data_IF_935935947897
#
_entry.id   IF_935935947897
#
_cell.length_a   1.000
_cell.length_b   1.000
_cell.length_c   1.000
_cell.angle_alpha   90.00
_cell.angle_beta   90.00
_cell.angle_gamma   90.00
#
_symmetry.space_group_name_H-M   'P 1'
#
loop_
_entity.id
_entity.type
_entity.pdbx_description
1 polymer ?
#
# COMPACT_ATOMS: atom_id res chain seq x y z
N UNK A 1 -5.91 -16.57 -42.04
CA UNK A 1 -5.16 -15.59 -42.59
C UNK A 1 -4.87 -14.94 -41.40
N UNK A 2 -5.71 -14.09 -40.48
CA UNK A 2 -5.17 -13.29 -39.75
C UNK A 2 -4.87 -14.23 -38.31
N UNK A 3 -5.04 -15.34 -37.90
CA UNK A 3 -4.85 -16.27 -37.21
C UNK A 3 -3.21 -16.86 -37.40
N UNK A 4 -3.12 -17.13 -38.63
CA UNK A 4 -1.45 -17.81 -38.99
C UNK A 4 -0.36 -16.32 -38.89
N UNK A 5 -0.69 -14.91 -39.68
CA UNK A 5 -0.12 -14.05 -38.92
C UNK A 5 0.55 -13.71 -37.47
N UNK A 6 -0.92 -13.82 -37.02
CA UNK A 6 -0.49 -13.70 -35.27
C UNK A 6 -0.34 -14.91 -34.80
N UNK A 7 0.19 -15.85 -35.32
CA UNK A 7 0.81 -17.17 -34.76
C UNK A 7 2.30 -16.97 -35.41
N UNK A 8 2.42 -16.65 -36.36
CA UNK A 8 3.91 -16.55 -36.82
C UNK A 8 5.10 -15.25 -35.92
N UNK A 9 3.82 -14.08 -36.05
CA UNK A 9 4.26 -12.98 -35.38
C UNK A 9 4.44 -13.31 -33.54
N UNK A 10 3.57 -13.88 -32.68
CA UNK A 10 3.99 -14.82 -31.04
C UNK A 10 5.23 -15.28 -31.73
N UNK A 11 5.38 -16.07 -32.49
CA UNK A 11 6.60 -17.21 -32.36
C UNK A 11 8.17 -16.70 -32.70
N UNK A 12 7.33 -15.00 -33.48
CA UNK A 12 8.92 -14.24 -34.14
C UNK A 12 9.00 -13.19 -33.03
N UNK A 13 8.03 -13.07 -32.32
CA UNK A 13 8.77 -12.16 -30.90
C UNK A 13 8.99 -13.54 -29.84
N UNK A 14 8.64 -14.53 -29.28
CA UNK A 14 9.10 -15.34 -28.56
C UNK A 14 10.79 -16.24 -28.88
N UNK A 15 11.21 -15.55 -29.74
CA UNK A 15 12.37 -15.95 -30.10
C UNK A 15 13.60 -14.57 -29.99
N UNK A 16 12.79 -13.49 -29.75
CA UNK A 16 14.11 -12.20 -29.54
C UNK A 16 13.92 -12.56 -27.85
N UNK A 17 15.65 -12.16 -27.35
CA UNK A 17 15.70 -11.92 -25.88
C UNK A 17 14.96 -10.49 -25.38
N UNK A 18 14.48 -9.80 -25.88
CA UNK A 18 14.45 -8.33 -25.82
C UNK A 18 12.42 -8.91 -25.03
N UNK A 19 11.83 -9.57 -25.72
CA UNK A 19 10.38 -10.10 -25.19
C UNK A 19 10.57 -10.87 -23.81
N UNK A 20 11.62 -11.48 -23.13
CA UNK A 20 11.61 -12.28 -22.16
C UNK A 20 12.95 -11.29 -20.98
N UNK A 21 13.23 -10.04 -21.44
CA UNK A 21 13.63 -9.11 -20.61
C UNK A 21 12.91 -8.29 -20.11
N UNK A 22 11.93 -7.93 -21.26
CA UNK A 22 11.00 -6.61 -20.64
C UNK A 22 9.88 -8.11 -19.94
N UNK A 23 9.55 -9.14 -20.19
CA UNK A 23 8.60 -9.63 -19.34
C UNK A 23 9.11 -10.23 -17.79
N UNK A 24 10.08 -10.27 -18.36
CA UNK A 24 10.92 -10.24 -16.64
C UNK A 24 11.48 -9.29 -16.00
N UNK A 25 11.76 -8.43 -16.37
CA UNK A 25 11.56 -6.97 -15.51
C UNK A 25 9.75 -6.40 -15.18
N UNK A 26 8.81 -6.74 -15.76
CA UNK A 26 7.65 -6.25 -15.46
C UNK A 26 7.26 -7.58 -14.49
N UNK A 27 7.23 -8.60 -14.46
CA UNK A 27 6.93 -9.63 -13.85
C UNK A 27 7.93 -9.26 -12.41
N UNK A 28 9.32 -8.86 -12.63
CA UNK A 28 9.44 -8.67 -11.00
C UNK A 28 9.03 -7.45 -10.08
N UNK A 29 8.38 -6.23 -11.17
CA UNK A 29 8.25 -5.11 -11.10
C UNK A 29 6.70 -5.28 -9.89
N UNK A 30 6.24 -5.93 -10.97
CA UNK A 30 4.65 -7.04 -10.34
C UNK A 30 4.69 -7.36 -8.76
N UNK A 31 5.81 -7.65 -8.94
CA UNK A 31 5.95 -8.77 -7.42
C UNK A 31 6.62 -7.95 -6.37
N UNK A 32 7.81 -7.09 -6.83
CA UNK A 32 8.28 -6.33 -6.14
C UNK A 32 7.22 -5.43 -5.26
N UNK A 33 6.63 -4.73 -6.43
CA UNK A 33 4.93 -4.15 -5.54
C UNK A 33 4.01 -4.45 -4.46
N UNK A 34 4.01 -5.77 -4.77
CA UNK A 34 2.65 -6.51 -3.86
C UNK A 34 3.70 -7.02 -2.63
N UNK A 35 4.77 -6.67 -2.88
CA UNK A 35 5.95 -7.17 -1.16
C UNK A 35 6.19 -5.98 -0.97
N UNK A 36 6.44 -4.67 -1.53
CA UNK A 36 6.30 -3.45 -1.32
C UNK A 36 5.36 -3.07 -0.43
N UNK A 37 4.01 -3.46 -0.98
CA UNK A 37 2.76 -2.93 -0.70
C UNK A 37 1.98 -3.56 0.87
N UNK A 38 2.15 -5.16 0.83
CA UNK A 38 2.19 -6.13 1.91
C UNK A 38 3.02 -5.54 2.99
N UNK A 39 4.46 -4.99 2.77
CA UNK A 39 4.60 -3.98 3.87
C UNK A 39 4.60 -3.18 4.45
N UNK A 40 3.73 -2.71 3.76
CA UNK A 40 3.10 -0.69 3.96
C UNK A 40 2.24 -1.52 4.63
N UNK A 41 1.03 -2.25 4.37
CA UNK A 41 0.03 -2.51 5.32
C UNK A 41 0.15 -3.29 6.63
N UNK A 42 1.40 -3.89 6.30
CA UNK A 42 1.79 -4.72 8.07
C UNK A 42 2.12 -3.76 8.94
N UNK A 43 3.24 -3.00 8.09
CA UNK A 43 3.41 -1.49 9.55
C UNK A 43 2.25 -0.83 9.71
N UNK A 44 1.02 -0.17 9.11
CA UNK A 44 -0.41 -0.02 9.49
C UNK A 44 -0.95 -0.78 10.76
N UNK A 45 -1.29 -1.86 10.27
CA UNK A 45 -1.84 -2.75 11.38
C UNK A 45 -0.72 -3.04 12.75
N UNK A 46 0.48 -2.62 12.66
CA UNK A 46 1.49 -2.78 13.57
C UNK A 46 1.48 -1.46 14.87
N UNK A 47 1.73 -0.70 13.57
CA UNK A 47 1.67 0.74 13.74
C UNK A 47 0.44 1.11 15.02
N UNK A 48 -0.95 1.08 14.18
CA UNK A 48 -2.17 0.69 14.59
C UNK A 48 -2.34 -0.14 16.26
N UNK A 49 -1.89 -0.92 16.55
CA UNK A 49 -2.01 -1.77 17.65
C UNK A 49 -0.98 -1.43 18.37
N UNK A 50 0.41 -1.26 18.29
CA UNK A 50 0.89 -0.71 19.30
C UNK A 50 0.80 0.95 19.55
N UNK A 51 0.18 1.83 18.69
CA UNK A 51 -0.51 2.77 19.30
C UNK A 51 -1.69 2.61 20.66
N UNK A 52 -2.23 1.66 20.08
CA UNK A 52 -3.46 1.33 21.09
C UNK A 52 -2.89 0.42 22.24
N UNK A 53 -2.16 -0.43 22.38
CA UNK A 53 -1.18 -0.95 23.12
C UNK A 53 -0.39 0.04 24.38
N UNK A 54 0.06 0.73 23.95
CA UNK A 54 0.91 2.06 24.97
C UNK A 54 -0.18 2.92 25.62
N UNK A 55 -1.23 3.37 25.04
CA UNK A 55 -2.09 4.39 25.39
C UNK A 55 -3.40 3.42 26.42
N UNK A 56 -3.28 1.67 26.12
CA UNK A 56 -3.61 0.70 27.34
C UNK A 56 -3.01 0.74 28.23
N UNK A 57 -1.37 0.69 28.09
CA UNK A 57 -0.53 0.34 29.31
C UNK A 57 -0.25 1.61 29.85
N UNK A 58 -0.91 3.31 29.75
CA UNK A 58 -0.80 4.31 30.19
C UNK A 58 -2.18 4.47 31.12
N UNK A 59 -3.20 4.04 30.80
CA UNK A 59 -4.48 3.84 31.32
C UNK A 59 -4.08 2.58 32.72
N UNK A 60 -3.57 1.88 32.70
CA UNK A 60 -3.37 1.05 32.88
C UNK A 60 -2.58 1.52 34.52
N UNK A 61 -1.97 1.79 34.01
CA UNK A 61 -0.81 2.59 34.75
C UNK A 61 -1.66 3.96 35.90
N UNK A 62 -2.31 4.18 35.09
CA UNK A 62 -3.08 5.66 35.77
C UNK A 62 -4.10 4.88 36.87
N UNK A 63 -4.95 3.87 36.50
CA UNK A 63 -5.40 3.00 37.41
C UNK A 63 -5.11 2.05 38.57
N UNK A 64 -3.21 1.71 38.29
CA UNK A 64 -2.60 1.31 39.32
C UNK A 64 -2.33 2.81 40.22
N UNK A 65 -1.88 3.50 40.02
CA UNK A 65 -1.51 4.56 40.72
C UNK A 65 -2.33 5.57 41.54
N UNK A 66 -3.88 5.11 41.01
CA UNK A 66 -5.03 5.81 41.48
C UNK A 66 -5.55 4.59 42.73
N UNK A 67 -5.03 3.35 42.63
CA UNK A 67 -5.75 2.10 43.78
C UNK A 67 -4.21 1.95 44.76
N UNK A 68 -3.01 2.22 44.86
CA UNK A 68 -2.37 2.56 45.78
C UNK A 68 -2.55 3.72 46.58
N UNK A 69 -2.75 5.03 46.09
CA UNK A 69 -3.05 5.85 46.63
C UNK A 69 -4.60 5.86 47.33
N UNK A 70 -5.72 5.10 47.11
CA UNK A 70 -7.08 4.69 47.56
C UNK A 70 -6.45 3.67 49.07
N UNK A 71 -5.36 2.70 48.78
CA UNK A 71 -4.88 2.19 49.42
C UNK A 71 -3.85 2.62 51.12
N UNK A 72 -3.56 3.72 50.81
CA UNK A 72 -2.79 4.65 51.08
C UNK A 72 -3.60 5.64 52.16
N UNK A 73 -4.76 6.16 51.62
CA UNK A 73 -5.91 6.79 52.31
C UNK A 73 -6.60 6.18 53.03
N UNK A 74 -6.98 5.11 52.82
CA UNK A 74 -7.66 4.18 53.82
C UNK A 74 -5.98 3.58 55.02
N UNK A 75 -5.46 3.88 54.68
CA UNK A 75 -4.26 3.48 56.19
C UNK A 75 -4.03 4.21 56.95
N UNK A 76 -4.11 6.07 56.16
CA UNK A 76 -3.83 7.08 57.01
C UNK A 76 -5.16 7.72 57.77
N UNK A 77 -6.29 7.40 56.94
CA UNK A 77 -7.57 7.54 57.69
C UNK A 77 -7.67 9.25 56.90
N UNK A 78 -6.61 9.79 55.75
CA UNK A 78 -6.87 11.23 55.58
C UNK A 78 -7.87 11.40 54.33
N UNK A 79 -8.56 12.18 54.29
CA UNK A 79 -9.27 12.52 53.19
C UNK A 79 -9.11 12.52 51.69
N UNK A 80 -9.72 11.78 50.79
CA UNK A 80 -9.16 11.36 49.62
C UNK A 80 -9.55 12.82 48.94
N UNK A 81 -8.20 13.14 47.89
CA UNK A 81 -8.17 14.15 47.13
C UNK A 81 -8.06 13.38 45.24
N UNK A 82 -8.86 14.72 44.62
CA UNK A 82 -8.79 14.37 43.62
C UNK A 82 -7.70 14.94 42.30
N UNK A 83 -6.98 15.07 41.72
CA UNK A 83 -6.09 15.56 41.12
C UNK A 83 -6.79 16.16 40.07
N UNK A 84 -6.50 17.54 39.13
CA UNK A 84 -7.16 18.09 37.84
C UNK A 84 -6.74 17.57 37.07
N UNK A 85 -5.25 17.62 37.01
CA UNK A 85 -4.00 17.73 36.47
C UNK A 85 -2.75 16.82 36.56
N UNK A 86 -2.31 16.15 35.92
CA UNK A 86 -0.88 14.77 36.34
C UNK A 86 -0.36 15.40 37.33
N UNK A 87 0.24 14.89 38.38
CA UNK A 87 1.25 14.91 39.46
C UNK A 87 2.23 15.05 39.14
N UNK A 88 2.83 16.14 39.28
CA UNK A 88 4.13 16.85 39.03
C UNK A 88 5.03 16.21 40.00
N UNK A 89 6.25 15.30 39.59
CA UNK A 89 7.14 14.35 40.03
C UNK A 89 7.88 15.44 41.21
N UNK A 90 7.49 15.45 42.38
CA UNK A 90 8.34 15.57 43.54
C UNK A 90 6.95 16.79 44.48
N UNK A 91 5.88 16.66 43.94
CA UNK A 91 4.74 17.94 44.25
C UNK A 91 3.93 16.39 45.49
N UNK A 92 4.13 16.58 46.50
CA UNK A 92 3.36 15.70 47.55
C UNK A 92 3.01 14.64 47.32
N UNK A 93 1.75 13.73 48.18
CA UNK A 93 1.62 12.55 47.94
C UNK A 93 0.68 12.52 46.62
N UNK A 94 1.03 11.20 45.76
CA UNK A 94 -0.33 11.09 44.52
C UNK A 94 -1.71 11.00 44.89
N UNK A 95 -2.31 11.69 44.23
CA UNK A 95 -3.45 12.03 44.04
C UNK A 95 -4.53 11.34 43.63
N UNK A 96 -5.80 11.00 43.46
CA UNK A 96 -6.57 10.22 42.76
C UNK A 96 -6.74 10.98 41.66
N UNK A 97 -6.69 9.86 40.35
CA UNK A 97 -6.61 10.56 39.06
C UNK A 97 -8.51 10.55 38.83
N UNK A 98 -8.68 11.49 37.85
CA UNK A 98 -10.10 12.01 37.53
C UNK A 98 -10.29 11.30 36.41
N UNK A 99 -12.10 11.51 35.34
CA UNK A 99 -12.39 11.06 34.66
C UNK A 99 -11.94 11.91 33.44
N UNK A 100 -11.63 13.24 33.75
CA UNK A 100 -10.87 14.38 32.40
C UNK A 100 -9.53 14.43 32.81
N UNK A 101 -8.75 13.87 33.34
CA UNK A 101 -7.57 13.87 33.53
C UNK A 101 -7.33 12.29 32.73
N UNK A 102 -8.10 11.14 32.65
CA UNK A 102 -7.98 10.36 32.01
C UNK A 102 -7.74 10.57 30.50
N UNK A 103 -9.36 11.09 30.41
CA UNK A 103 -10.05 11.60 29.27
C UNK A 103 -9.02 12.39 28.06
N UNK A 104 -8.08 13.32 28.81
CA UNK A 104 -7.35 14.58 28.86
C UNK A 104 -5.85 14.16 28.39
N UNK A 105 -5.59 13.29 29.37
CA UNK A 105 -3.71 12.91 29.10
C UNK A 105 -3.97 11.30 28.05
N UNK A 106 -4.50 10.82 27.84
CA UNK A 106 -4.70 9.33 27.12
C UNK A 106 -5.69 9.94 26.34
N UNK A 107 -5.32 9.12 24.91
CA UNK A 107 -6.45 9.03 23.94
C UNK A 107 -7.02 7.58 23.45
N UNK A 108 -8.00 7.27 22.76
CA UNK A 108 -8.40 5.84 22.08
C UNK A 108 -7.94 6.53 20.72
N UNK A 109 -7.41 4.97 20.79
CA UNK A 109 -7.01 5.00 18.89
C UNK A 109 -8.24 4.49 18.05
N UNK A 110 -8.42 5.26 17.25
CA UNK A 110 -9.69 4.58 16.30
C UNK A 110 -8.93 4.21 14.67
N UNK A 111 -8.46 2.80 14.64
CA UNK A 111 -8.05 2.37 13.28
C UNK A 111 -9.22 1.97 12.24
N UNK A 112 -8.57 2.77 11.11
CA UNK A 112 -9.20 2.22 10.03
C UNK A 112 -8.76 0.94 9.35
N UNK A 113 -9.14 -0.69 9.65
CA UNK A 113 -8.33 -1.51 8.90
C UNK A 113 -8.44 -2.05 7.27
N UNK A 114 -6.53 -2.09 7.32
CA UNK A 114 -7.22 -2.32 5.37
C UNK A 114 -7.75 -3.71 4.81
N UNK A 115 -8.09 -3.43 4.04
CA UNK A 115 -9.01 -4.49 3.61
C UNK A 115 -7.91 -4.98 2.71
N UNK A 116 -8.45 -6.19 2.19
CA UNK A 116 -7.53 -7.61 1.52
C UNK A 116 -6.72 -7.21 -0.12
N UNK A 117 -7.49 -6.12 -0.51
CA UNK A 117 -6.86 -5.42 -1.84
C UNK A 117 -6.05 -3.92 -1.47
N UNK A 118 -5.84 -3.39 0.04
CA UNK A 118 -5.02 -2.52 0.12
C UNK A 118 -3.43 -2.52 0.08
N UNK A 119 -2.74 -3.94 -0.15
CA UNK A 119 -1.88 -4.45 -0.40
C UNK A 119 -1.38 -3.68 -2.27
N UNK A 120 -2.16 -3.94 -3.31
CA UNK A 120 -2.45 -4.02 -4.51
C UNK A 120 -2.35 -2.13 -4.61
N UNK A 121 -2.94 -1.50 -4.19
CA UNK A 121 -3.42 -0.06 -4.04
C UNK A 121 -2.95 0.69 -2.79
N UNK A 122 -2.19 1.11 -2.20
CA UNK A 122 -2.04 2.10 -0.91
C UNK A 122 -2.35 3.01 -0.95
N UNK A 123 -2.32 3.92 -2.87
CA UNK A 123 -2.70 5.33 -2.70
C UNK A 123 -2.53 6.46 -2.16
N UNK A 124 -3.24 7.09 -1.00
CA UNK A 124 -3.04 7.91 -0.18
C UNK A 124 -3.11 7.57 1.16
N UNK A 125 -3.37 6.08 1.65
CA UNK A 125 -3.11 5.80 2.67
C UNK A 125 -1.79 5.84 3.51
N UNK A 126 -0.60 6.00 2.41
CA UNK A 126 0.97 6.39 2.76
C UNK A 126 0.69 8.28 3.70
N UNK A 127 0.26 8.82 3.10
CA UNK A 127 -0.14 9.96 3.19
C UNK A 127 -1.10 10.77 4.50
N UNK A 128 -2.29 10.21 4.58
CA UNK A 128 -3.26 10.08 5.42
C UNK A 128 -3.24 9.20 6.51
N UNK A 129 -3.30 9.23 7.62
CA UNK A 129 -3.69 8.40 9.38
C UNK A 129 -4.54 7.84 9.02
N UNK A 130 -4.28 6.31 9.09
CA UNK A 130 -4.79 5.14 9.22
C UNK A 130 -5.58 4.91 10.40
N UNK A 131 -5.08 5.21 11.47
CA UNK A 131 -5.26 5.45 12.57
C UNK A 131 -5.50 7.08 13.51
N UNK A 132 -6.76 7.14 14.07
CA UNK A 132 -6.20 8.72 14.84
C UNK A 132 -6.56 8.65 16.56
N UNK A 133 -5.99 9.15 17.52
CA UNK A 133 -6.31 9.66 18.83
C UNK A 133 -7.13 10.43 19.05
N UNK A 134 -8.27 9.41 19.50
CA UNK A 134 -9.49 10.67 19.96
C UNK A 134 -9.44 10.57 21.55
N UNK A 135 -9.08 11.98 22.16
CA UNK A 135 -8.89 12.27 23.21
C UNK A 135 -10.16 13.40 23.70
N UNK A 136 -10.08 13.85 24.54
CA UNK A 136 -11.09 15.05 25.22
C UNK A 136 -10.03 15.90 25.09
N UNK A 137 -8.84 15.59 25.20
CA UNK A 137 -7.96 17.10 24.59
C UNK A 137 -8.42 17.88 23.25
N UNK A 138 -7.24 18.99 23.47
CA UNK A 138 -7.57 19.95 22.03
C UNK A 138 -7.38 19.35 20.86
N UNK A 139 -8.30 18.98 19.37
CA UNK A 139 -8.08 18.88 18.27
C UNK A 139 -6.92 19.13 17.51
N UNK A 140 -6.14 19.73 18.13
CA UNK A 140 -4.54 19.92 17.18
C UNK A 140 -3.73 19.16 17.81
N UNK A 141 -4.26 18.32 19.15
CA UNK A 141 -3.27 17.05 19.59
C UNK A 141 -3.45 15.50 18.77
N UNK A 142 -5.03 15.85 17.89
CA UNK A 142 -4.95 14.97 16.92
C UNK A 142 -4.07 15.34 15.43
N UNK A 143 -3.89 16.49 14.85
CA UNK A 143 -3.07 17.05 13.75
C UNK A 143 -1.37 16.75 14.60
N UNK A 144 -1.05 17.24 15.81
CA UNK A 144 0.54 17.38 16.30
C UNK A 144 1.00 15.77 15.59
N UNK A 145 0.27 14.59 15.79
CA UNK A 145 1.14 13.13 16.14
C UNK A 145 1.01 13.00 14.30
N UNK A 146 1.37 13.84 13.22
CA UNK A 146 1.37 13.74 11.76
C UNK A 146 2.86 13.19 11.97
N UNK A 147 3.23 11.83 11.54
CA UNK A 147 4.25 11.31 10.86
C UNK A 147 5.38 12.09 10.51
N UNK A 148 6.98 12.41 10.65
CA UNK A 148 7.33 12.94 10.30
C UNK A 148 8.25 12.57 9.11
N UNK A 149 7.61 13.19 7.84
CA UNK A 149 8.33 12.21 7.11
C UNK A 149 8.78 13.07 6.01
N UNK A 150 9.47 12.78 4.94
CA UNK A 150 10.46 12.96 3.89
C UNK A 150 9.57 13.52 2.55
N UNK A 151 9.26 14.82 2.61
CA UNK A 151 8.25 15.02 1.51
C UNK A 151 8.69 14.90 0.11
N UNK A 152 9.67 14.59 -0.24
CA UNK A 152 10.08 14.16 -1.43
C UNK A 152 10.03 12.90 -1.77
N UNK A 153 10.62 12.30 -0.71
CA UNK A 153 9.24 10.35 -0.93
C UNK A 153 8.00 10.16 -0.64
N UNK A 154 7.48 10.99 0.09
CA UNK A 154 5.73 11.24 -0.21
C UNK A 154 5.30 11.72 -1.62
N UNK A 155 5.88 12.64 -1.95
CA UNK A 155 5.38 13.20 -3.44
C UNK A 155 5.73 12.02 -4.63
N UNK A 156 6.88 10.68 -4.64
CA UNK A 156 7.32 9.93 -5.21
C UNK A 156 6.26 8.82 -4.82
N UNK A 157 5.37 8.88 -3.89
CA UNK A 157 4.53 7.74 -3.70
C UNK A 157 4.52 6.06 -2.93
N UNK A 158 4.02 5.38 -2.92
CA UNK A 158 4.59 3.90 -2.17
C UNK A 158 4.51 3.13 -3.36
N UNK A 159 5.60 2.15 -3.68
CA UNK A 159 5.50 1.73 -4.76
C UNK A 159 4.50 0.01 -4.90
N UNK A 160 3.56 0.61 -5.39
CA UNK A 160 2.52 -0.58 -5.16
C UNK A 160 2.12 -0.87 -6.99
N UNK A 161 1.14 -1.78 -6.44
CA UNK A 161 0.86 -2.51 -8.10
C UNK A 161 -0.10 -1.32 -9.14
N UNK A 162 -0.74 -0.39 -8.29
CA UNK A 162 -1.54 0.16 -9.08
C UNK A 162 -0.20 1.71 -9.76
N UNK A 163 0.38 1.84 -8.97
CA UNK A 163 1.87 2.71 -9.65
C UNK A 163 2.52 1.78 -11.04
N UNK A 164 2.86 0.17 -10.69
CA UNK A 164 3.27 -0.63 -12.26
C UNK A 164 2.21 -0.42 -12.84
N UNK A 165 1.04 -0.27 -12.37
CA UNK A 165 -0.29 -0.13 -13.88
C UNK A 165 -0.29 0.89 -14.76
N UNK A 166 -0.08 2.14 -13.79
CA UNK A 166 -0.58 3.04 -14.40
C UNK A 166 0.77 3.83 -14.78
N UNK A 167 1.96 3.60 -14.29
CA UNK A 167 3.38 4.37 -14.56
C UNK A 167 4.08 3.48 -15.71
N UNK A 168 4.55 2.27 -15.08
CA UNK A 168 5.27 1.40 -15.77
C UNK A 168 4.71 0.39 -16.75
N UNK A 169 3.53 -0.01 -16.82
CA UNK A 169 2.71 -0.25 -17.89
C UNK A 169 2.78 0.48 -19.50
N UNK A 170 2.22 1.22 -19.30
CA UNK A 170 2.87 2.02 -20.72
C UNK A 170 3.78 2.20 -21.32
N UNK A 171 5.23 2.31 -20.51
CA UNK A 171 6.46 2.09 -20.83
C UNK A 171 6.47 0.68 -21.28
N UNK A 172 6.05 -0.31 -20.99
CA UNK A 172 6.77 -1.63 -21.14
C UNK A 172 5.81 -1.89 -22.19
N UNK A 173 4.37 -1.51 -22.47
CA UNK A 173 4.07 -1.29 -23.77
C UNK A 173 4.21 -0.22 -25.24
N UNK A 174 5.24 0.45 -24.78
CA UNK A 174 5.78 1.22 -25.74
C UNK A 174 7.54 0.82 -25.80
N UNK A 175 8.03 -0.23 -25.62
CA UNK A 175 8.98 -0.44 -25.71
C UNK A 175 8.95 -2.25 -25.97
N UNK A 176 7.82 -2.68 -25.95
CA UNK A 176 6.83 -3.76 -26.54
C UNK A 176 6.39 -3.20 -28.52
N UNK A 177 6.24 -2.01 -28.61
CA UNK A 177 5.58 -1.84 -29.57
C UNK A 177 6.86 -0.81 -30.78
N UNK A 178 7.92 -0.53 -30.09
CA UNK A 178 8.27 1.10 -30.84
C UNK A 178 8.83 0.29 -32.04
N UNK A 179 9.22 -0.80 -32.13
CA UNK A 179 10.02 -1.32 -33.17
C UNK A 179 8.81 -1.37 -34.52
N UNK A 180 7.66 -2.08 -34.40
CA UNK A 180 7.26 -2.45 -35.42
C UNK A 180 6.86 -2.61 -36.91
N UNK A 181 7.49 -1.18 -37.07
CA UNK A 181 7.28 -1.02 -38.77
C UNK A 181 9.25 -1.04 -39.02
N UNK A 182 9.82 -0.20 -38.52
CA UNK A 182 11.43 0.56 -38.31
C UNK A 182 12.12 -1.24 -38.43
N UNK A 183 11.66 -2.33 -37.55
CA UNK A 183 12.72 -3.49 -37.54
C UNK A 183 12.28 -4.06 -39.23
N UNK A 184 11.38 -4.13 -39.77
CA UNK A 184 11.31 -4.73 -41.27
C UNK A 184 11.62 -3.59 -42.06
N UNK A 185 11.75 -2.45 -41.66
CA UNK A 185 12.33 -1.19 -42.85
C UNK A 185 13.69 -1.97 -42.84
N UNK A 186 14.49 -1.63 -41.57
CA UNK A 186 16.11 -2.05 -41.28
C UNK A 186 16.39 -3.49 -42.06
N UNK A 187 15.69 -4.20 -42.01
CA UNK A 187 16.09 -5.71 -42.26
C UNK A 187 15.55 -6.00 -43.75
N UNK A 188 15.12 -5.20 -44.62
CA UNK A 188 14.29 -5.19 -46.00
C UNK A 188 12.93 -6.34 -46.01
N UNK A 189 13.07 -6.59 -45.07
CA UNK A 189 11.48 -7.49 -45.05
C UNK A 189 10.39 -6.89 -45.56
N UNK A 190 10.08 -5.83 -45.69
CA UNK A 190 8.67 -4.80 -45.29
C UNK A 190 8.56 -5.09 -46.92
N UNK A 191 9.36 -5.00 -47.81
CA UNK A 191 9.05 -4.81 -49.26
C UNK A 191 8.25 -6.69 -49.63
N UNK A 192 9.49 -7.30 -49.23
CA UNK A 192 8.76 -8.72 -49.46
C UNK A 192 7.57 -9.46 -49.41
N UNK A 193 7.60 -8.65 -47.66
CA UNK A 193 6.38 -9.16 -47.23
C UNK A 193 4.64 -8.81 -47.85
N UNK A 194 5.01 -7.00 -48.48
CA UNK A 194 3.96 -6.22 -49.11
C UNK A 194 3.74 -6.70 -50.55
N UNK A 195 4.93 -7.61 -51.20
CA UNK A 195 4.95 -8.05 -52.56
C UNK A 195 3.50 -9.74 -52.73
N UNK A 196 3.47 -9.69 -51.43
CA UNK A 196 2.10 -11.11 -50.94
C UNK A 196 0.88 -9.98 -50.83
N UNK A 197 -0.63 -10.65 -51.15
CA UNK A 197 -2.07 -9.83 -51.14
C UNK A 197 -1.91 -9.76 -49.53
N UNK A 198 -1.77 -8.74 -48.79
CA UNK A 198 -1.31 -8.57 -47.53
C UNK A 198 -0.80 -6.95 -47.74
N UNK A 199 -2.59 -5.99 -46.96
CA UNK A 199 -2.16 -5.03 -46.69
C UNK A 199 -0.95 -4.58 -45.50
N UNK A 200 -0.30 -3.30 -45.44
CA UNK A 200 0.35 -2.70 -44.51
C UNK A 200 -0.37 -2.67 -42.69
N UNK A 201 -1.86 -2.19 -42.80
CA UNK A 201 -2.63 -2.22 -41.90
C UNK A 201 -2.96 -3.33 -41.33
N UNK A 202 -3.52 -4.50 -42.44
CA UNK A 202 -3.68 -5.84 -41.79
C UNK A 202 -2.25 -6.55 -40.86
N UNK A 203 -0.79 -6.53 -41.70
CA UNK A 203 0.03 -6.68 -40.82
C UNK A 203 0.81 -5.67 -39.75
N UNK A 204 0.05 -4.59 -39.48
CA UNK A 204 0.74 -3.66 -38.63
C UNK A 204 -0.53 -4.15 -37.53
N UNK A 205 -1.86 -4.36 -37.50
CA UNK A 205 -2.78 -4.69 -36.52
C UNK A 205 -2.65 -6.45 -36.28
N UNK A 206 -1.99 -7.45 -36.84
CA UNK A 206 -1.87 -8.28 -36.36
C UNK A 206 -0.75 -8.45 -35.73
N UNK A 207 0.30 -8.04 -35.95
CA UNK A 207 1.28 -7.46 -34.89
C UNK A 207 0.94 -6.82 -33.55
N UNK A 208 0.28 -5.86 -33.34
CA UNK A 208 -0.13 -5.23 -32.51
C UNK A 208 -0.90 -5.70 -31.13
N UNK A 209 -2.12 -6.89 -32.35
CA UNK A 209 -2.81 -8.15 -30.88
C UNK A 209 -1.32 -8.98 -30.59
N UNK A 210 -0.53 -9.23 -31.41
CA UNK A 210 0.48 -10.34 -31.03
C UNK A 210 0.98 -9.71 -29.62
N UNK A 211 1.71 -8.67 -29.88
CA UNK A 211 1.90 -8.17 -28.56
C UNK A 211 1.07 -7.44 -27.46
N UNK A 212 -0.20 -7.10 -27.75
CA UNK A 212 -1.26 -7.16 -26.77
C UNK A 212 -1.48 -8.27 -26.18
N UNK A 213 -1.67 -9.45 -26.73
CA UNK A 213 -2.42 -10.58 -25.97
C UNK A 213 -1.24 -10.86 -25.08
N UNK A 214 0.04 -10.78 -25.23
CA UNK A 214 0.98 -11.45 -24.40
C UNK A 214 1.41 -10.29 -23.52
N UNK A 215 0.65 -9.37 -23.22
CA UNK A 215 1.09 -8.40 -22.52
C UNK A 215 -0.17 -8.36 -21.64
N UNK A 216 -1.59 -8.49 -21.89
CA UNK A 216 -3.14 -8.93 -21.24
C UNK A 216 -2.56 -10.15 -20.74
N UNK A 217 -2.35 -11.50 -21.36
CA UNK A 217 -2.42 -12.99 -20.62
C UNK A 217 -1.54 -12.44 -19.37
N UNK A 218 -0.28 -11.93 -19.13
CA UNK A 218 0.57 -11.67 -17.50
C UNK A 218 -0.20 -10.58 -16.92
N UNK A 219 -1.03 -9.80 -17.24
CA UNK A 219 -1.59 -8.62 -16.73
C UNK A 219 -2.91 -9.32 -16.19
N UNK A 220 -3.80 -9.84 -16.51
CA UNK A 220 -4.56 -10.82 -16.31
C UNK A 220 -4.42 -11.78 -15.62
N UNK A 221 -3.26 -12.56 -15.84
CA UNK A 221 -2.77 -13.70 -15.31
C UNK A 221 -2.10 -13.16 -13.75
N UNK A 222 -1.85 -12.42 -14.02
CA UNK A 222 -1.21 -11.74 -12.33
C UNK A 222 -2.48 -11.08 -11.51
N UNK A 223 -3.72 -10.75 -12.12
CA UNK A 223 -4.08 -10.14 -11.46
C UNK A 223 -5.17 -11.43 -10.95
N UNK A 224 -5.94 -12.24 -11.70
CA UNK A 224 -6.35 -13.77 -11.00
C UNK A 224 -5.47 -14.52 -9.92
N UNK A 225 -4.08 -14.28 -9.96
CA UNK A 225 -3.34 -14.44 -8.59
C UNK A 225 -3.70 -13.82 -8.48
N UNK A 226 -3.88 -12.49 -7.83
CA UNK A 226 -3.89 -11.62 -6.84
C UNK A 226 -5.42 -11.41 -6.30
N UNK A 227 -6.36 -11.66 -7.02
CA UNK A 227 -7.54 -12.05 -6.61
C UNK A 227 -7.70 -13.70 -5.96
N UNK A 228 -6.68 -14.59 -6.34
CA UNK A 228 -6.90 -16.09 -5.93
C UNK A 228 -6.00 -15.85 -4.40
N UNK A 229 -5.22 -14.99 -4.38
CA UNK A 229 -4.91 -15.02 -2.73
C UNK A 229 -5.49 -13.98 -1.83
N UNK A 230 -5.56 -13.37 -2.58
CA UNK A 230 -6.74 -11.90 -1.82
C UNK A 230 -8.08 -12.27 -1.31
N UNK A 231 -8.85 -12.93 -2.26
CA UNK A 231 -10.02 -12.97 -2.74
C UNK A 231 -11.35 -13.77 -1.88
N UNK A 232 -10.79 -14.09 -0.50
CA UNK A 232 -11.36 -14.70 0.68
C UNK A 232 -11.65 -13.37 1.89
N UNK A 233 -10.94 -12.17 1.82
CA UNK A 233 -11.34 -11.39 2.72
C UNK A 233 -10.72 -10.10 1.40
N UNK A 234 -12.08 -9.55 1.10
CA UNK A 234 -12.03 -8.18 0.10
C UNK A 234 -12.66 -7.59 1.38
N UNK A 235 -14.11 -8.03 1.57
CA UNK A 235 -14.55 -6.66 2.45
C UNK A 235 -13.73 -7.29 4.45
N UNK A 236 -13.10 -8.28 4.50
CA UNK A 236 -13.05 -8.51 5.66
C UNK A 236 -11.78 -7.70 6.15
N UNK A 237 -11.70 -6.91 7.23
CA UNK A 237 -10.61 -5.97 7.79
C UNK A 237 -9.62 -7.10 8.27
N UNK A 238 -8.12 -6.83 7.25
CA UNK A 238 -6.87 -7.93 7.83
C UNK A 238 -6.51 -6.84 9.45
N UNK A 239 -6.89 -8.19 10.01
CA UNK A 239 -6.33 -7.93 11.92
C UNK A 239 -4.75 -8.18 12.23
#
# INVERSE_FOLDING_TARGET
>A
MYRLIVMHETRALARTGALWAILALLIFAIAFAAWSGGRSVSRQVEGASDAASYEAGMRDRMREETAEYEAKVKATGGPYEFATVRHAPGQGPPQGTNAGAVGGETAVYVALPPTGLAALSIGLSDIQLDYLPITMGKSLAMTANAELENPVNLLAGSFDVAFVVIFLLPIFILAMTYDLLSSEQERGTLAMILAHPVSLRKLMASKLVARAAIILMVVIGLGLVAVLTVGTQLDTPET
#
